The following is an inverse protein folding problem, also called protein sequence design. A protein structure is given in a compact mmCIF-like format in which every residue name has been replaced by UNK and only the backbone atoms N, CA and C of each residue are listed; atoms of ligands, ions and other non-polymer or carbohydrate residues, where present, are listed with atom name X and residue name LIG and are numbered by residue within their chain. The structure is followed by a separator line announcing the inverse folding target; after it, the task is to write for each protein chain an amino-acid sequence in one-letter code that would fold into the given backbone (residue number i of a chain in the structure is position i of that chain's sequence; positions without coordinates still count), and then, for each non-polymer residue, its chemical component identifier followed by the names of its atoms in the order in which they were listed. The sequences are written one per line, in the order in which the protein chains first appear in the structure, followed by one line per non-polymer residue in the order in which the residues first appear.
data_IF_878479534947
#
_entry.id   IF_878479534947
#
_cell.length_a   1.000
_cell.length_b   1.000
_cell.length_c   1.000
_cell.angle_alpha   90.00
_cell.angle_beta   90.00
_cell.angle_gamma   90.00
#
_symmetry.space_group_name_H-M   'P 1'
#
loop_
_entity.id
_entity.type
_entity.pdbx_description
1 polymer ?
#
# COMPACT_ATOMS: atom_id res chain seq x y z
N UNK A 1 8.92 23.48 1.12
CA UNK A 1 8.28 22.44 0.12
C UNK A 1 7.70 21.35 1.30
N UNK A 2 6.40 21.29 1.18
CA UNK A 2 5.81 20.45 2.32
C UNK A 2 6.00 19.44 1.30
N UNK A 3 6.53 18.30 1.78
CA UNK A 3 7.29 17.14 0.75
C UNK A 3 6.11 16.41 1.66
N UNK A 4 5.40 16.46 0.07
CA UNK A 4 3.83 15.05 0.55
C UNK A 4 4.46 14.11 0.87
N UNK A 5 4.56 13.64 2.03
CA UNK A 5 4.92 11.98 2.30
C UNK A 5 4.59 10.74 1.03
N UNK A 6 5.11 9.87 0.75
CA UNK A 6 4.77 8.90 -0.07
C UNK A 6 4.97 7.95 0.34
N UNK A 7 3.30 7.21 0.05
CA UNK A 7 3.26 5.56 0.60
C UNK A 7 2.86 4.90 -0.08
N UNK A 8 3.36 3.82 0.16
CA UNK A 8 2.62 2.40 -0.64
C UNK A 8 2.20 1.68 0.73
N UNK A 9 0.51 1.59 0.06
CA UNK A 9 -0.41 0.91 0.81
C UNK A 9 -0.04 -0.61 0.25
N UNK A 10 0.10 -1.73 1.08
CA UNK A 10 0.38 -3.20 0.77
C UNK A 10 -1.33 -3.58 0.41
N UNK A 11 -1.14 -5.07 0.11
CA UNK A 11 -2.90 -5.12 -0.45
C UNK A 11 -3.91 -5.92 0.94
N UNK A 12 -2.98 -5.72 1.99
CA UNK A 12 -3.92 -6.04 3.11
C UNK A 12 -4.77 -4.56 3.87
N UNK A 13 -3.67 -3.71 3.63
CA UNK A 13 -4.42 -2.12 3.75
C UNK A 13 -5.40 -2.08 3.51
N UNK A 14 -5.22 -2.34 1.79
CA UNK A 14 -6.38 -1.85 1.05
C UNK A 14 -7.39 -2.73 1.10
N UNK A 15 -7.63 -3.89 1.52
CA UNK A 15 -8.64 -4.90 2.11
C UNK A 15 -8.81 -4.88 2.95
N UNK A 16 -8.15 -4.22 3.89
CA UNK A 16 -9.15 -4.12 5.42
C UNK A 16 -9.66 -2.31 5.49
N UNK A 17 -8.97 -1.50 4.80
CA UNK A 17 -9.80 -0.21 4.39
C UNK A 17 -10.84 -0.09 3.51
N UNK A 18 -11.52 -0.82 2.74
CA UNK A 18 -12.51 -1.16 2.05
C UNK A 18 -13.60 -2.04 3.21
N UNK A 19 -13.11 -2.87 3.66
CA UNK A 19 -14.07 -3.47 4.05
C UNK A 19 -14.32 -2.86 6.01
N UNK A 20 -13.74 -2.12 6.72
CA UNK A 20 -13.91 -1.99 7.69
C UNK A 20 -13.01 -0.14 8.30
N UNK A 21 -13.59 -0.12 9.16
CA UNK A 21 -13.38 1.67 9.58
C UNK A 21 -12.47 1.44 10.19
N UNK A 22 -11.54 0.90 10.48
CA UNK A 22 -10.18 0.99 11.17
C UNK A 22 -9.28 1.95 10.78
N UNK A 23 -8.16 1.43 11.41
CA UNK A 23 -6.97 2.32 10.81
C UNK A 23 -6.50 2.37 9.79
N UNK A 24 -6.17 1.23 8.96
CA UNK A 24 -6.37 1.19 7.20
C UNK A 24 -7.79 1.87 6.64
N UNK A 25 -8.35 2.25 6.97
CA UNK A 25 -9.38 3.07 6.44
C UNK A 25 -9.07 4.10 6.52
N UNK A 26 -8.75 4.92 7.80
CA UNK A 26 -7.65 6.11 8.21
C UNK A 26 -6.64 6.36 7.02
N UNK A 27 -6.16 5.73 7.12
CA UNK A 27 -4.98 5.42 5.88
C UNK A 27 -5.06 5.77 4.76
N UNK A 28 -6.14 5.15 4.07
CA UNK A 28 -6.58 5.30 2.64
C UNK A 28 -7.57 7.15 2.42
N UNK A 29 -8.31 7.15 3.87
CA UNK A 29 -9.05 8.94 3.83
C UNK A 29 -7.41 9.63 3.87
N UNK A 30 -6.55 9.65 4.41
CA UNK A 30 -5.34 10.54 3.96
C UNK A 30 -4.99 10.43 2.62
N UNK A 31 -5.06 9.33 2.13
CA UNK A 31 -4.64 9.69 0.84
C UNK A 31 -5.23 10.06 -0.35
N UNK A 32 -6.90 10.17 -0.08
CA UNK A 32 -8.07 10.42 -0.85
C UNK A 32 -8.13 11.79 -0.95
N UNK A 33 -7.56 12.80 0.42
CA UNK A 33 -7.50 13.72 1.13
C UNK A 33 -6.38 14.54 0.54
N UNK A 34 -5.34 13.86 -0.44
CA UNK A 34 -4.21 14.09 -0.55
C UNK A 34 -3.14 14.97 0.10
N UNK A 35 -3.76 14.17 1.12
CA UNK A 35 -2.56 15.05 2.65
C UNK A 35 -1.49 13.82 2.82
N UNK A 36 -1.38 12.64 2.24
CA UNK A 36 0.06 11.86 1.40
C UNK A 36 -0.29 11.32 0.15
N UNK A 37 0.67 10.71 -0.27
CA UNK A 37 0.54 10.97 -1.59
C UNK A 37 1.12 9.07 -2.06
N UNK A 38 -0.24 8.40 -1.94
CA UNK A 38 -0.61 7.28 -2.36
C UNK A 38 0.71 6.61 -3.69
N UNK A 39 1.13 5.73 -4.01
CA UNK A 39 2.08 5.09 -4.76
C UNK A 39 1.43 3.40 -5.01
N UNK A 40 1.70 3.44 -6.36
CA UNK A 40 1.23 1.81 -6.77
C UNK A 40 1.70 0.98 -7.92
N UNK A 41 2.13 -0.19 -8.19
CA UNK A 41 2.73 -0.52 -9.40
C UNK A 41 1.29 -1.79 -9.98
N UNK A 42 1.60 -2.07 -10.93
CA UNK A 42 0.33 -2.66 -12.11
C UNK A 42 0.64 -4.55 -11.11
N UNK A 43 1.72 -5.34 -11.13
CA UNK A 43 1.12 -5.91 -9.91
C UNK A 43 0.40 -5.90 -8.83
N UNK A 44 0.91 -5.01 -7.99
CA UNK A 44 -0.22 -4.66 -6.54
C UNK A 44 -1.42 -4.95 -7.14
N UNK A 45 -2.08 -3.76 -8.19
CA UNK A 45 -3.84 -4.26 -8.30
C UNK A 45 -3.81 -5.86 -8.91
N UNK A 46 -2.84 -6.13 -9.76
CA UNK A 46 -3.18 -7.80 -9.75
C UNK A 46 -3.55 -8.46 -8.70
N UNK A 47 -2.78 -8.20 -7.62
CA UNK A 47 -3.08 -9.32 -6.28
C UNK A 47 -4.05 -8.75 -5.72
N UNK A 48 -4.41 -7.60 -5.25
CA UNK A 48 -6.15 -7.19 -5.49
C UNK A 48 -6.88 -7.45 -5.94
N UNK A 49 -7.00 -7.60 -7.23
CA UNK A 49 -7.98 -7.87 -7.84
C UNK A 49 -8.33 -9.58 -7.67
N UNK A 50 -7.25 -10.34 -7.54
CA UNK A 50 -7.38 -12.02 -7.08
C UNK A 50 -7.77 -12.02 -5.85
N UNK A 51 -7.20 -11.65 -4.67
CA UNK A 51 -7.73 -11.46 -3.30
C UNK A 51 -9.17 -11.33 -3.13
N UNK A 52 -9.70 -10.06 -3.76
CA UNK A 52 -11.29 -9.57 -3.59
C UNK A 52 -11.78 -10.43 -4.54
N UNK A 53 -11.16 -11.02 -5.82
CA UNK A 53 -12.21 -11.96 -6.37
C UNK A 53 -12.19 -14.06 -5.75
N UNK A 54 -11.23 -14.28 -5.13
CA UNK A 54 -11.36 -15.66 -4.67
C UNK A 54 -11.27 -15.70 -3.42
N UNK A 55 -10.91 -14.98 -2.45
CA UNK A 55 -10.98 -14.65 -0.74
C UNK A 55 -12.60 -13.90 -0.57
N UNK A 56 -13.17 -13.04 -1.12
CA UNK A 56 -14.63 -12.38 -0.79
C UNK A 56 -15.28 -12.26 -1.76
N UNK A 57 -15.04 -12.98 -2.42
CA UNK A 57 -16.50 -13.27 -3.54
C UNK A 57 -16.55 -12.04 -4.45
N UNK A 58 -15.92 -10.73 -4.56
CA UNK A 58 -16.86 -9.88 -5.09
C UNK A 58 -16.68 -9.91 -6.66
N UNK A 59 -17.83 -9.40 -6.85
CA UNK A 59 -18.27 -9.30 -8.81
C UNK A 59 -17.12 -8.64 -9.45
N UNK A 60 -17.09 -8.80 -10.68
CA UNK A 60 -16.27 -8.32 -11.78
C UNK A 60 -16.53 -6.56 -11.93
N UNK A 61 -17.69 -6.23 -11.66
CA UNK A 61 -18.04 -4.54 -11.53
C UNK A 61 -18.20 -3.91 -10.83
N UNK A 62 -17.73 -4.90 -9.36
CA UNK A 62 -17.26 -3.83 -7.86
C UNK A 62 -15.76 -3.92 -8.01
N UNK A 63 -14.81 -5.08 -8.49
CA UNK A 63 -13.80 -4.90 -8.55
C UNK A 63 -12.91 -4.00 -9.44
N UNK A 64 -13.60 -3.75 -10.33
CA UNK A 64 -13.24 -2.79 -11.58
C UNK A 64 -13.71 -1.30 -10.58
N UNK A 65 -14.71 -1.03 -10.05
CA UNK A 65 -14.71 0.32 -9.29
C UNK A 65 -13.98 0.43 -8.28
N UNK A 66 -13.38 -0.69 -7.27
CA UNK A 66 -12.42 -0.42 -6.04
C UNK A 66 -10.70 -0.32 -7.53
N UNK A 67 -10.68 -1.14 -8.39
CA UNK A 67 -9.21 -0.74 -8.64
C UNK A 67 -9.42 0.84 -9.73
N UNK A 68 -10.70 1.54 -9.76
CA UNK A 68 -10.75 3.05 -10.50
C UNK A 68 -10.13 3.58 -9.19
N UNK A 69 -10.73 3.68 -8.19
CA UNK A 69 -10.79 4.69 -7.16
C UNK A 69 -9.69 4.58 -6.79
N UNK A 70 -8.66 3.17 -6.41
CA UNK A 70 -7.18 2.95 -6.42
C UNK A 70 -6.02 3.25 -7.07
N UNK A 71 -6.72 3.75 -8.96
CA UNK A 71 -6.03 4.36 -9.70
C UNK A 71 -6.20 5.51 -9.76
N UNK A 72 -7.40 6.35 -9.24
CA UNK A 72 -7.29 8.08 -9.20
C UNK A 72 -7.43 8.21 -7.50
N UNK A 73 -6.92 7.72 -6.60
CA UNK A 73 -6.01 8.29 -5.78
C UNK A 73 -4.34 7.72 -5.56
N UNK A 74 -3.78 7.12 -6.25
CA UNK A 74 -2.44 6.74 -6.31
C UNK A 74 -1.37 7.16 -7.83
N UNK A 75 -0.31 7.10 -7.30
CA UNK A 75 0.26 7.38 -8.60
C UNK A 75 0.69 6.31 -9.06
N UNK A 76 0.84 5.42 -10.70
CA UNK A 76 1.47 4.42 -10.75
C UNK A 76 3.01 5.15 -11.21
N UNK A 77 3.78 3.75 -10.70
CA UNK A 77 4.93 3.68 -11.28
C UNK A 77 5.16 2.44 -12.28
N UNK A 78 6.59 2.12 -12.69
CA UNK A 78 6.79 0.44 -13.00
C UNK A 78 8.02 0.42 -12.44
N UNK A 79 7.84 -0.66 -12.57
CA UNK A 79 8.90 -1.58 -11.71
C UNK A 79 9.53 -2.74 -12.29
N UNK A 80 10.51 -3.31 -12.34
CA UNK A 80 11.44 -4.23 -13.05
C UNK A 80 10.78 -6.09 -12.49
N UNK A 81 10.39 -5.88 -11.10
CA UNK A 81 10.16 -7.14 -10.78
C UNK A 81 11.52 -8.03 -10.18
N UNK A 82 12.47 -7.44 -10.30
CA UNK A 82 13.73 -8.44 -10.06
C UNK A 82 14.68 -7.87 -9.00
N UNK A 83 13.72 -7.46 -7.99
CA UNK A 83 14.27 -7.05 -6.47
C UNK A 83 13.78 -8.52 -5.93
N UNK A 84 14.74 -9.16 -5.06
CA UNK A 84 14.28 -10.45 -4.03
C UNK A 84 14.85 -9.98 -2.78
N UNK A 85 14.08 -9.27 -1.93
CA UNK A 85 14.37 -9.12 -0.12
C UNK A 85 13.62 -9.48 0.93
N UNK A 86 12.18 -10.03 0.28
CA UNK A 86 11.52 -10.35 1.37
C UNK A 86 11.70 -11.89 1.05
N UNK A 87 12.57 -12.28 1.83
CA UNK A 87 13.08 -14.01 1.84
C UNK A 87 11.52 -15.08 2.07
N UNK A 88 11.27 -14.82 2.97
CA UNK A 88 10.18 -15.52 3.41
C UNK A 88 8.46 -15.35 2.49
N UNK A 89 8.76 -14.08 1.56
CA UNK A 89 7.67 -14.13 1.09
C UNK A 89 8.05 -13.13 -0.31
N UNK A 90 8.28 -13.72 -1.52
CA UNK A 90 8.54 -13.26 -2.45
C UNK A 90 7.81 -12.32 -3.14
N UNK A 91 6.51 -12.58 -2.78
CA UNK A 91 5.51 -12.01 -3.72
C UNK A 91 5.28 -10.83 -2.89
N UNK A 92 5.48 -10.23 -1.67
CA UNK A 92 5.99 -9.26 -1.40
C UNK A 92 6.87 -8.12 -1.64
N UNK A 93 7.85 -8.70 -2.37
CA UNK A 93 9.10 -7.81 -3.49
C UNK A 93 8.19 -6.82 -3.90
N UNK A 94 7.57 -6.79 -4.49
CA UNK A 94 6.74 -5.92 -5.44
C UNK A 94 6.06 -4.86 -4.68
N UNK A 95 5.66 -4.75 -3.18
CA UNK A 95 5.94 -3.01 -2.44
C UNK A 95 6.96 -2.51 -2.53
N UNK A 96 8.39 -3.42 -1.83
CA UNK A 96 9.44 -2.67 -1.45
C UNK A 96 10.01 -2.11 -2.84
N UNK A 97 9.96 -2.95 -3.82
CA UNK A 97 10.34 -2.14 -5.24
C UNK A 97 9.66 -1.13 -5.48
N UNK A 98 8.33 -1.41 -5.36
CA UNK A 98 7.43 -0.05 -5.80
C UNK A 98 7.82 1.09 -4.83
N UNK A 99 8.02 0.94 -3.71
CA UNK A 99 8.51 1.91 -2.77
C UNK A 99 9.80 2.42 -3.15
N UNK A 100 10.91 1.75 -3.69
CA UNK A 100 12.20 2.24 -4.28
C UNK A 100 11.67 3.25 -5.02
N UNK A 101 11.18 2.54 -6.51
CA UNK A 101 11.03 3.25 -7.33
C UNK A 101 10.13 4.41 -7.28
N UNK A 102 9.16 4.42 -6.64
CA UNK A 102 8.77 6.05 -6.26
C UNK A 102 9.59 6.90 -5.36
N UNK A 103 10.17 6.63 -4.71
CA UNK A 103 11.09 7.52 -4.16
C UNK A 103 10.26 7.27 -2.67
N UNK A 104 9.16 6.33 -2.44
CA UNK A 104 8.25 6.35 -0.82
C UNK A 104 9.40 6.29 0.15
N UNK A 105 8.98 6.42 1.41
CA UNK A 105 9.57 6.40 2.49
C UNK A 105 8.75 5.49 3.41
N UNK A 106 7.67 4.60 3.49
CA UNK A 106 7.05 3.85 4.14
C UNK A 106 6.40 3.04 3.22
N UNK A 107 6.16 1.67 3.88
CA UNK A 107 4.77 1.14 3.14
C UNK A 107 3.93 0.97 4.47
N UNK A 108 3.10 1.28 4.40
CA UNK A 108 2.17 0.75 5.43
C UNK A 108 1.50 -1.23 5.08
N UNK A 109 1.49 -1.72 6.06
CA UNK A 109 1.15 -3.50 6.04
C UNK A 109 0.56 -3.53 7.21
N UNK A 110 -0.29 -4.87 6.70
CA UNK A 110 -0.91 -5.70 7.71
C UNK A 110 -0.46 -7.16 7.53
N UNK A 111 0.47 -7.37 6.48
CA UNK A 111 1.01 -8.38 6.82
C UNK A 111 2.48 -8.85 7.85
N UNK A 112 2.56 -9.76 8.47
CA UNK A 112 3.51 -9.76 9.25
C UNK A 112 5.30 -10.14 9.00
N UNK A 113 4.99 -11.01 7.42
CA UNK A 113 6.70 -11.11 6.83
C UNK A 113 6.98 -9.40 6.27
N UNK A 114 5.95 -9.16 6.04
CA UNK A 114 6.84 -7.43 5.40
C UNK A 114 6.87 -6.58 6.77
N UNK A 115 6.05 -6.54 7.40
CA UNK A 115 6.30 -5.93 8.69
C UNK A 115 7.59 -6.45 9.63
N UNK A 116 8.53 -7.60 9.52
CA UNK A 116 9.02 -8.13 10.47
C UNK A 116 10.57 -7.78 9.44
N UNK A 117 10.53 -7.17 7.89
CA UNK A 117 11.34 -6.31 7.15
C UNK A 117 12.08 -4.72 8.13
N UNK A 118 10.85 -4.28 8.56
CA UNK A 118 10.88 -3.40 9.65
C UNK A 118 11.52 -2.23 8.75
N UNK A 119 12.65 -2.07 8.15
CA UNK A 119 12.97 -0.67 7.55
C UNK A 119 14.03 -1.84 6.23
N UNK A 120 13.66 -1.08 5.10
CA UNK A 120 14.58 -1.44 3.90
C UNK A 120 14.93 -0.43 3.26
N UNK A 121 16.38 -0.92 3.24
CA UNK A 121 17.25 1.31 2.83
C UNK A 121 16.44 2.11 3.45
N UNK A 122 15.96 3.35 2.64
CA UNK A 122 14.95 4.50 3.21
C UNK A 122 13.96 4.43 3.25
N UNK A 123 13.06 3.07 3.62
CA UNK A 123 11.83 2.58 2.69
C UNK A 123 11.45 2.11 4.15
N UNK A 124 10.84 2.76 5.47
CA UNK A 124 9.97 1.75 6.52
C UNK A 124 8.90 1.54 6.48
N UNK A 125 8.70 0.02 6.77
CA UNK A 125 7.30 -0.63 6.80
C UNK A 125 6.89 0.00 8.45
N UNK A 126 5.73 0.35 8.55
CA UNK A 126 4.72 0.40 9.41
C UNK A 126 3.20 -0.50 9.29
N UNK A 127 3.03 -0.65 10.43
CA UNK A 127 1.11 -0.59 10.59
C UNK A 127 0.04 0.00 10.54
N UNK A 128 -0.45 -0.25 10.20
CA UNK A 128 -1.81 1.37 10.08
C UNK A 128 -1.27 1.87 11.12
N UNK A 129 -1.48 1.56 12.28
CA UNK A 129 -1.85 2.01 13.51
C UNK A 129 -0.29 3.23 14.02
N UNK A 130 0.63 2.27 13.47
CA UNK A 130 2.02 3.43 13.52
C UNK A 130 2.52 4.08 12.45
N UNK A 131 1.69 3.80 11.56
CA UNK A 131 1.43 5.15 10.00
C UNK A 131 0.32 6.34 11.31
N UNK A 132 -0.67 6.18 11.46
CA UNK A 132 -1.29 7.16 11.78
C UNK A 132 -0.87 7.35 12.84
N UNK A 133 0.07 7.03 14.17
CA UNK A 133 0.61 8.04 14.97
C UNK A 133 1.95 8.38 14.09
N UNK A 134 2.43 8.29 13.73
CA UNK A 134 3.60 9.46 12.67
C UNK A 134 3.16 10.07 11.68
N UNK A 135 1.66 10.39 11.49
CA UNK A 135 1.08 11.50 11.05
C UNK A 135 0.62 12.44 11.80
N UNK A 136 0.46 12.14 12.98
CA UNK A 136 -0.22 13.08 14.03
C UNK A 136 0.73 13.38 14.51
N UNK A 137 2.16 13.18 15.57
CA UNK A 137 3.32 13.64 15.48
C UNK A 137 3.72 14.79 14.82
N UNK A 138 3.31 15.22 13.88
CA UNK A 138 3.99 16.19 12.60
C UNK A 138 3.18 17.02 12.51
N UNK A 139 1.55 17.49 12.71
CA UNK A 139 0.80 18.30 12.94
C UNK A 139 1.53 18.84 13.89
#
# INVERSE_FOLDING_TARGET
MIVSQRVVFDTNTWISGLLWRGKPYQCLLLARSKVVHAVYCEPMVGELSEKLRAKFGFSENRIHAIVYDLRRVSTRVEITGELHVVVDDPDDDKFVECALVAGASVIVSGDHHLLELGCYENVSVLSAAEFMALCRSRE
#
